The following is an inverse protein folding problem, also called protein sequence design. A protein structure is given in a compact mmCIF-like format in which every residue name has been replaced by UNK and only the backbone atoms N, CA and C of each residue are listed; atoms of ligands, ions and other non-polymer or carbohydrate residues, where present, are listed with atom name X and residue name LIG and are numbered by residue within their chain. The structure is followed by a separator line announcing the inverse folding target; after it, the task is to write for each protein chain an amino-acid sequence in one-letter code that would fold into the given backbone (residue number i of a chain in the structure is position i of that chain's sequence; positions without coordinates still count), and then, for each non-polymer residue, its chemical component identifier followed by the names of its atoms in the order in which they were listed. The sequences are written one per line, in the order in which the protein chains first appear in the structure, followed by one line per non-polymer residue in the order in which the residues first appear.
data_IF_468256825410
#
_entry.id   IF_468256825410
#
_cell.length_a   1.000
_cell.length_b   1.000
_cell.length_c   1.000
_cell.angle_alpha   90.00
_cell.angle_beta   90.00
_cell.angle_gamma   90.00
#
_symmetry.space_group_name_H-M   'P 1'
#
loop_
_entity.id
_entity.type
_entity.pdbx_description
1 polymer ?
#
# COMPACT_ATOMS: atom_id res chain seq x y z
N UNK A 1 16.74 -8.94 -20.88
CA UNK A 1 16.62 -8.36 -19.46
C UNK A 1 16.08 -10.44 -18.54
N UNK A 2 16.64 -10.83 -17.97
CA UNK A 2 15.62 -11.87 -17.54
C UNK A 2 14.46 -11.69 -16.86
N UNK A 3 13.77 -12.61 -17.06
CA UNK A 3 11.74 -12.74 -16.57
C UNK A 3 12.21 -12.25 -15.07
N UNK A 4 12.83 -12.84 -14.42
CA UNK A 4 12.90 -12.17 -12.83
C UNK A 4 13.09 -10.38 -13.08
N UNK A 5 14.11 -9.99 -13.91
CA UNK A 5 14.31 -8.95 -13.15
C UNK A 5 13.23 -7.72 -13.60
N UNK A 6 12.10 -8.50 -14.88
CA UNK A 6 11.40 -7.36 -15.22
C UNK A 6 10.11 -7.74 -14.24
N UNK A 7 10.06 -8.79 -13.46
CA UNK A 7 9.03 -8.94 -12.76
C UNK A 7 9.32 -7.93 -11.32
N UNK A 8 10.83 -7.76 -10.80
CA UNK A 8 10.90 -7.11 -10.00
C UNK A 8 10.72 -5.70 -10.15
N UNK A 9 11.07 -5.19 -11.38
CA UNK A 9 11.18 -3.27 -11.94
C UNK A 9 9.30 -3.04 -11.89
N UNK A 10 8.73 -4.36 -12.16
CA UNK A 10 6.59 -3.80 -12.18
C UNK A 10 6.60 -3.53 -11.20
N UNK A 11 7.12 -4.51 -9.81
CA UNK A 11 6.75 -4.43 -8.13
C UNK A 11 7.69 -3.23 -7.91
N UNK A 12 8.95 -2.93 -8.41
CA UNK A 12 8.98 -1.43 -7.99
C UNK A 12 8.22 -0.41 -8.12
N UNK A 13 7.59 -0.54 -9.51
CA UNK A 13 6.92 0.81 -10.22
C UNK A 13 5.65 0.73 -8.78
N UNK A 14 4.62 -0.13 -8.50
CA UNK A 14 3.92 -0.39 -7.80
C UNK A 14 4.33 0.23 -6.36
N UNK A 15 5.38 -0.45 -5.80
CA UNK A 15 5.86 0.35 -4.33
C UNK A 15 6.42 1.92 -4.57
N UNK A 16 6.98 2.30 -5.26
CA UNK A 16 7.27 3.40 -6.05
C UNK A 16 5.56 4.43 -5.64
N UNK A 17 5.22 4.12 -6.25
CA UNK A 17 3.45 4.68 -6.48
C UNK A 17 2.95 4.70 -4.88
N UNK A 18 3.08 3.63 -3.72
CA UNK A 18 2.91 3.68 -2.66
C UNK A 18 3.33 4.65 -2.27
N UNK A 19 4.94 4.55 -2.15
CA UNK A 19 5.58 5.40 -0.94
C UNK A 19 5.54 7.06 -1.33
N UNK A 20 5.44 7.35 -2.38
CA UNK A 20 5.46 8.34 -3.23
C UNK A 20 4.08 9.02 -2.46
N UNK A 21 2.96 8.11 -2.45
CA UNK A 21 1.46 8.68 -1.99
C UNK A 21 1.65 8.76 -0.28
N UNK A 22 2.53 7.50 0.23
CA UNK A 22 3.08 8.15 1.62
C UNK A 22 3.67 9.40 1.72
N UNK A 23 4.20 9.56 1.35
CA UNK A 23 5.35 10.89 1.39
C UNK A 23 3.98 12.15 0.91
N UNK A 24 3.48 12.09 -0.09
CA UNK A 24 2.96 13.07 -0.09
C UNK A 24 1.42 13.68 0.75
N UNK A 25 0.61 12.25 1.60
CA UNK A 25 0.21 12.25 2.73
C UNK A 25 1.01 12.86 4.53
N UNK A 26 2.33 12.58 4.42
CA UNK A 26 3.05 13.40 5.46
C UNK A 26 3.35 14.98 5.42
N UNK A 27 4.10 15.33 3.46
CA UNK A 27 3.81 16.70 3.34
C UNK A 27 2.58 17.18 3.87
N UNK A 28 1.64 16.74 3.16
CA UNK A 28 0.41 17.20 3.48
C UNK A 28 -0.43 17.75 4.85
N UNK A 29 -0.06 16.94 5.99
CA UNK A 29 -0.02 16.40 7.10
C UNK A 29 0.86 17.72 8.04
N UNK A 30 1.68 17.63 7.51
CA UNK A 30 3.07 18.31 7.58
C UNK A 30 2.92 20.12 7.34
N UNK A 31 2.44 20.16 5.91
CA UNK A 31 2.45 21.52 6.40
C UNK A 31 0.77 22.34 6.93
N UNK A 32 -0.29 21.32 7.13
CA UNK A 32 -1.42 21.54 8.26
C UNK A 32 -0.73 21.80 9.57
N UNK A 33 -0.25 21.28 9.85
CA UNK A 33 0.73 21.66 11.33
C UNK A 33 1.46 22.74 11.34
N UNK A 34 2.50 22.99 10.56
CA UNK A 34 2.79 24.28 10.53
C UNK A 34 2.27 25.29 10.22
N UNK A 35 1.12 25.51 9.68
CA UNK A 35 0.23 26.29 9.19
C UNK A 35 -0.93 26.41 10.78
N UNK A 36 -1.14 25.33 11.40
CA UNK A 36 -1.64 25.22 12.85
C UNK A 36 -0.54 26.29 13.56
N UNK A 37 0.46 25.82 13.93
CA UNK A 37 1.63 26.46 14.72
C UNK A 37 1.73 27.88 14.13
N UNK A 38 1.57 28.13 12.97
CA UNK A 38 2.22 29.97 12.71
C UNK A 38 1.33 30.65 13.09
N UNK A 39 -0.52 30.30 13.20
CA UNK A 39 -1.15 31.07 13.73
C UNK A 39 -1.16 31.53 15.10
N UNK A 40 -0.27 31.45 16.12
CA UNK A 40 0.34 32.12 17.09
C UNK A 40 -0.55 31.80 18.30
N UNK A 41 -0.25 32.21 19.17
CA UNK A 41 -1.12 32.77 20.70
C UNK A 41 -2.06 33.49 20.60
N UNK A 42 -2.20 34.36 19.90
CA UNK A 42 -3.74 35.02 20.06
C UNK A 42 -4.76 34.30 19.77
N UNK A 43 -5.84 35.38 20.38
CA UNK A 43 -7.44 34.60 20.42
C UNK A 43 -8.13 34.26 21.92
N UNK A 44 -8.68 34.19 21.82
CA UNK A 44 -9.69 33.47 22.45
C UNK A 44 -9.34 32.10 23.16
N UNK A 45 -9.69 31.95 24.95
CA UNK A 45 -9.16 30.30 25.38
C UNK A 45 -10.01 29.13 24.18
N UNK A 46 -11.14 29.75 23.77
CA UNK A 46 -11.67 28.16 23.02
C UNK A 46 -10.32 28.16 21.88
N UNK A 47 -10.14 29.21 21.12
CA UNK A 47 -9.57 29.14 19.95
C UNK A 47 -7.72 28.64 19.77
N UNK A 48 -7.43 28.78 21.39
CA UNK A 48 -5.97 28.15 21.97
C UNK A 48 -6.03 26.43 21.85
N UNK A 49 -7.38 26.09 22.41
CA UNK A 49 -7.66 24.81 22.66
C UNK A 49 -8.01 24.14 21.65
N UNK A 50 -8.56 24.75 20.87
CA UNK A 50 -9.34 23.89 19.51
C UNK A 50 -7.53 23.90 18.71
N UNK A 51 -6.57 24.94 18.96
CA UNK A 51 -5.45 24.72 18.07
C UNK A 51 -4.34 23.81 18.66
N UNK A 52 -4.19 23.77 20.29
CA UNK A 52 -3.46 22.22 20.44
C UNK A 52 -4.18 21.20 20.30
N UNK A 53 -5.58 21.27 20.20
CA UNK A 53 -6.15 20.05 19.42
C UNK A 53 -5.52 19.46 18.79
N UNK A 54 -5.83 20.17 17.23
CA UNK A 54 -5.71 20.12 15.83
C UNK A 54 -3.87 19.75 15.39
N UNK A 55 -3.23 20.89 16.73
CA UNK A 55 -1.77 20.66 16.47
C UNK A 55 -1.27 18.68 16.78
N UNK A 56 -2.08 18.46 18.33
CA UNK A 56 -1.73 17.29 18.79
C UNK A 56 -2.38 15.98 17.83
N UNK A 57 -3.91 16.08 17.04
CA UNK A 57 -4.30 15.55 16.37
C UNK A 57 -3.31 15.14 14.88
N UNK A 58 -2.92 16.24 14.38
CA UNK A 58 -1.52 16.30 13.00
C UNK A 58 -0.09 15.23 13.67
N UNK A 59 0.16 15.50 14.95
CA UNK A 59 1.76 15.29 15.15
C UNK A 59 1.35 13.53 16.03
N UNK A 60 -0.05 13.10 15.91
CA UNK A 60 0.14 11.58 16.00
C UNK A 60 -0.40 11.19 14.94
N UNK A 61 -0.80 11.99 13.60
CA UNK A 61 -1.03 11.12 12.47
C UNK A 61 0.23 10.80 11.87
N UNK A 62 1.73 11.88 11.95
CA UNK A 62 2.30 11.81 11.24
C UNK A 62 3.55 10.63 12.01
N UNK A 63 3.28 10.35 13.64
CA UNK A 63 3.56 9.58 14.27
C UNK A 63 2.86 8.27 13.11
N UNK A 64 1.53 8.14 12.85
CA UNK A 64 1.47 6.62 12.52
C UNK A 64 2.11 6.42 11.24
N UNK A 65 2.11 7.54 10.55
CA UNK A 65 1.94 7.42 8.83
C UNK A 65 4.03 6.91 8.99
N UNK A 66 4.71 7.58 9.96
CA UNK A 66 5.96 7.10 9.85
C UNK A 66 6.03 5.77 10.41
N UNK A 67 5.61 5.21 11.47
CA UNK A 67 5.54 3.94 11.79
C UNK A 67 5.05 2.97 10.59
N UNK A 68 4.81 2.91 10.10
CA UNK A 68 4.64 2.05 8.90
C UNK A 68 5.25 1.94 7.41
N UNK A 69 6.43 3.14 7.29
CA UNK A 69 7.36 3.63 6.48
C UNK A 69 8.27 2.11 6.34
N UNK A 70 8.51 1.00 7.71
CA UNK A 70 9.12 0.02 7.16
C UNK A 70 8.27 -0.91 6.76
N UNK A 71 8.79 -1.96 5.64
CA UNK A 71 8.02 -2.69 4.81
C UNK A 71 5.93 -2.54 4.55
N UNK A 72 5.93 -1.18 3.91
CA UNK A 72 4.79 -0.58 3.82
C UNK A 72 3.87 -1.56 2.61
N UNK A 73 4.47 -2.75 1.77
CA UNK A 73 4.07 -3.53 0.54
C UNK A 73 4.33 -4.75 1.55
N UNK A 74 3.04 -5.99 1.33
CA UNK A 74 3.63 -7.13 1.50
C UNK A 74 3.67 -8.29 0.58
N UNK A 75 2.79 -7.56 -0.55
CA UNK A 75 2.52 -8.30 -1.80
C UNK A 75 1.43 -8.19 -2.84
N UNK A 76 0.94 -9.21 -3.63
CA UNK A 76 -0.15 -8.68 -4.24
C UNK A 76 -1.23 -9.55 -4.40
N UNK A 77 -2.31 -9.97 -4.80
CA UNK A 77 -3.12 -10.27 -5.08
C UNK A 77 -3.71 -10.15 -6.43
N UNK A 78 -3.98 -11.74 -7.29
CA UNK A 78 -4.32 -11.40 -8.53
C UNK A 78 -5.45 -12.21 -8.87
N UNK A 79 -6.79 -11.74 -9.54
CA UNK A 79 -7.98 -12.54 -9.59
C UNK A 79 -8.67 -12.99 -10.67
N UNK A 80 -9.20 -13.57 -11.43
CA UNK A 80 -9.85 -14.22 -12.27
C UNK A 80 -9.92 -12.78 -13.25
N UNK A 81 -10.65 -11.58 -12.99
CA UNK A 81 -10.29 -10.61 -13.84
C UNK A 81 -9.42 -10.13 -14.17
N UNK A 82 -7.93 -10.28 -14.15
CA UNK A 82 -6.76 -9.67 -14.32
C UNK A 82 -6.39 -8.18 -13.41
N UNK A 83 -7.64 -8.40 -12.23
CA UNK A 83 -7.41 -7.19 -11.42
C UNK A 83 -6.40 -7.36 -10.48
N UNK A 84 -5.48 -6.60 -9.98
CA UNK A 84 -4.29 -6.61 -9.37
C UNK A 84 -4.82 -5.98 -7.73
N UNK A 85 -4.55 -6.34 -7.16
CA UNK A 85 -4.32 -5.84 -5.95
C UNK A 85 -3.32 -5.66 -4.71
N UNK A 86 -2.80 -4.65 -4.42
CA UNK A 86 -1.82 -4.56 -3.31
C UNK A 86 -1.84 -4.47 -1.94
N UNK A 87 -1.33 -5.30 -1.28
CA UNK A 87 -1.80 -5.62 0.20
C UNK A 87 -0.43 -5.02 0.65
N UNK A 88 -0.71 -4.07 2.36
CA UNK A 88 0.78 -3.76 2.68
C UNK A 88 -0.26 -3.25 4.52
N UNK A 89 0.41 -2.69 4.85
CA UNK A 89 0.43 -1.80 6.24
C UNK A 89 -0.60 -1.03 6.58
N UNK A 90 -1.44 -0.64 5.64
CA UNK A 90 -2.18 0.81 5.85
C UNK A 90 -3.10 1.00 4.30
N UNK A 91 -3.96 1.17 4.81
CA UNK A 91 -4.70 1.79 3.17
C UNK A 91 -4.62 2.89 2.57
N UNK A 92 -3.87 2.53 1.34
CA UNK A 92 -3.56 4.28 0.64
C UNK A 92 -4.73 4.02 -0.32
N UNK A 93 -5.32 5.20 -0.72
CA UNK A 93 -5.99 5.92 -1.88
C UNK A 93 -4.96 6.93 -2.57
N UNK A 94 -5.46 7.05 -4.30
CA UNK A 94 -4.73 7.86 -5.48
C UNK A 94 -5.66 9.21 -4.73
N UNK A 95 -5.18 10.36 -5.16
CA UNK A 95 -5.98 11.62 -5.42
C UNK A 95 -7.43 11.31 -6.00
N UNK A 96 -7.92 10.57 -6.83
CA UNK A 96 -9.01 10.02 -7.84
C UNK A 96 -9.77 9.22 -6.53
N UNK A 97 -8.99 8.74 -5.42
CA UNK A 97 -9.98 7.41 -4.67
C UNK A 97 -9.71 6.29 -5.15
N UNK A 98 -8.89 6.30 -6.16
CA UNK A 98 -8.49 4.81 -6.28
C UNK A 98 -7.79 4.13 -5.69
N UNK A 99 -7.75 2.51 -5.24
CA UNK A 99 -6.95 1.88 -4.53
C UNK A 99 -5.63 2.06 -4.68
N UNK A 100 -4.32 2.40 -4.27
CA UNK A 100 -3.08 1.78 -4.41
C UNK A 100 -2.53 0.79 -3.53
N UNK A 101 -3.10 0.59 -1.69
CA UNK A 101 -2.53 -0.27 -1.40
C UNK A 101 -4.51 -0.38 -0.40
N UNK A 102 -3.83 -2.16 -0.12
CA UNK A 102 -5.59 -2.35 0.51
C UNK A 102 -4.86 -2.67 1.93
N UNK A 103 -5.38 -2.38 3.08
CA UNK A 103 -4.59 -2.68 4.58
C UNK A 103 -4.76 -3.94 4.71
N UNK A 104 -3.54 -4.79 5.24
CA UNK A 104 -4.03 -6.14 5.71
C UNK A 104 -4.78 -6.74 6.73
N UNK A 105 -5.21 -5.86 7.24
CA UNK A 105 -6.78 -5.71 8.19
C UNK A 105 -8.11 -5.68 7.74
N UNK A 106 -8.31 -5.26 6.46
CA UNK A 106 -9.47 -5.48 5.61
C UNK A 106 -10.09 -6.54 5.16
N UNK A 107 -11.56 -6.47 5.41
CA UNK A 107 -12.00 -8.23 4.56
C UNK A 107 -11.09 -8.18 3.13
N UNK A 108 -11.34 -7.57 2.72
CA UNK A 108 -10.38 -7.45 1.02
C UNK A 108 -9.07 -8.11 0.82
N UNK A 109 -8.10 -7.87 2.15
CA UNK A 109 -6.67 -8.61 2.08
C UNK A 109 -7.16 -10.13 2.44
N UNK A 110 -8.18 -10.49 3.19
CA UNK A 110 -8.02 -11.83 3.99
C UNK A 110 -7.35 -13.06 3.02
N UNK A 111 -8.12 -13.09 1.73
CA UNK A 111 -7.38 -14.12 0.46
C UNK A 111 -5.82 -14.12 0.57
N UNK A 112 -5.31 -12.84 0.86
CA UNK A 112 -4.22 -13.07 1.32
C UNK A 112 -3.31 -14.14 2.47
N UNK A 113 -3.99 -14.06 3.47
CA UNK A 113 -3.54 -15.36 4.12
C UNK A 113 -4.06 -16.06 4.33
N UNK A 114 -5.65 -16.39 4.05
CA UNK A 114 -6.57 -17.86 3.94
C UNK A 114 -6.60 -18.53 2.70
N UNK A 115 -6.17 -17.60 1.54
CA UNK A 115 -6.83 -18.68 0.35
C UNK A 115 -5.96 -19.62 0.17
N UNK A 116 -6.40 -20.86 -0.46
CA UNK A 116 -6.13 -21.75 -0.80
C UNK A 116 -5.82 -22.60 -2.42
N UNK A 117 -5.36 -23.59 -2.72
CA UNK A 117 -5.71 -23.86 -4.10
C UNK A 117 -7.06 -24.66 -3.67
N UNK A 118 -7.75 -24.98 -2.79
CA UNK A 118 -8.84 -25.55 -2.54
C UNK A 118 -10.10 -24.62 -2.38
N UNK A 119 -9.52 -23.94 -2.17
CA UNK A 119 -10.30 -22.41 -1.41
C UNK A 119 -10.10 -20.60 -1.87
N UNK A 120 -10.29 -20.59 -3.08
CA UNK A 120 -9.52 -19.58 -3.69
C UNK A 120 -10.25 -18.28 -3.54
N UNK A 121 -11.67 -19.17 -3.98
CA UNK A 121 -12.64 -17.79 -4.48
C UNK A 121 -12.44 -17.51 -5.49
N UNK A 122 -12.05 -16.03 -6.25
CA UNK A 122 -11.78 -15.54 -7.31
C UNK A 122 -10.23 -15.24 -7.51
N UNK A 123 -9.16 -15.52 -6.26
CA UNK A 123 -8.08 -15.48 -6.57
C UNK A 123 -7.24 -16.52 -7.34
N UNK A 124 -6.38 -15.91 -8.49
CA UNK A 124 -5.79 -17.42 -8.97
C UNK A 124 -4.08 -16.96 -8.82
N UNK A 125 -3.77 -15.92 -7.75
CA UNK A 125 -2.53 -15.87 -7.68
C UNK A 125 -1.97 -15.11 -6.85
N UNK A 126 -1.27 -15.46 -5.44
CA UNK A 126 -0.30 -14.57 -4.68
C UNK A 126 0.73 -14.38 -5.06
N UNK A 127 1.26 -13.09 -4.85
CA UNK A 127 2.60 -12.47 -5.17
C UNK A 127 3.15 -12.37 -3.64
N UNK A 128 3.88 -12.40 -2.85
CA UNK A 128 4.77 -11.87 -2.31
C UNK A 128 6.19 -11.25 -2.77
N UNK A 129 5.84 -10.02 -2.00
CA UNK A 129 6.89 -9.24 -2.14
C UNK A 129 8.21 -8.35 -1.23
N UNK A 130 9.69 -8.81 -1.46
CA UNK A 130 10.31 -8.60 0.04
C UNK A 130 11.35 -7.23 -0.40
N UNK A 131 10.97 -6.45 0.68
CA UNK A 131 11.48 -5.19 0.54
C UNK A 131 12.95 -4.96 1.13
N UNK A 132 13.87 -4.41 1.09
CA UNK A 132 14.94 -3.83 1.35
C UNK A 132 14.58 -2.25 1.47
N UNK A 133 13.92 -1.73 3.14
CA UNK A 133 13.30 -0.21 2.43
C UNK A 133 12.53 0.14 1.88
N UNK A 134 12.94 0.73 0.51
CA UNK A 134 12.24 0.77 -0.28
C UNK A 134 12.37 0.03 -1.69
N UNK A 135 13.38 -0.41 -1.84
CA UNK A 135 13.97 -1.38 -2.98
C UNK A 135 13.43 -2.71 -2.72
N UNK A 136 12.45 -3.10 -3.54
CA UNK A 136 12.00 -4.60 -4.27
C UNK A 136 13.49 -5.55 -4.56
N UNK A 137 13.55 -6.54 -3.53
CA UNK A 137 14.79 -7.14 -3.53
C UNK A 137 14.12 -8.87 -3.53
N UNK A 138 13.31 -9.00 -3.77
CA UNK A 138 12.73 -10.22 -4.20
C UNK A 138 10.96 -10.51 -4.29
N UNK A 139 10.43 -11.41 -5.27
CA UNK A 139 9.34 -12.02 -5.18
C UNK A 139 9.19 -13.31 -4.81
N UNK A 140 8.11 -13.79 -4.75
CA UNK A 140 7.96 -14.93 -4.62
C UNK A 140 6.10 -15.07 -4.72
N UNK A 141 5.80 -16.46 -6.06
CA UNK A 141 4.53 -16.38 -6.69
C UNK A 141 3.83 -17.41 -5.94
N UNK A 142 2.69 -17.58 -5.74
CA UNK A 142 1.99 -18.72 -5.49
C UNK A 142 0.51 -19.02 -5.98
N UNK A 143 0.57 -19.65 -7.04
CA UNK A 143 -0.77 -20.34 -7.70
C UNK A 143 -1.80 -20.63 -7.44
N UNK A 144 -2.61 -20.15 -7.04
CA UNK A 144 -3.89 -20.77 -6.61
C UNK A 144 -4.76 -21.49 -7.33
N UNK A 145 -5.06 -20.91 -8.38
CA UNK A 145 -5.74 -22.03 -9.59
C UNK A 145 -4.51 -21.98 -10.67
N UNK A 146 -4.43 -23.28 -11.34
CA UNK A 146 -3.60 -23.90 -12.09
C UNK A 146 -4.24 -23.73 -13.17
N UNK A 147 -5.49 -23.65 -13.58
CA UNK A 147 -6.67 -23.75 -14.62
C UNK A 147 -6.76 -22.70 -14.95
N UNK A 148 -6.36 -21.65 -14.17
CA UNK A 148 -6.74 -20.38 -15.06
C UNK A 148 -6.86 -19.74 -16.04
N UNK A 149 -6.90 -19.36 -17.29
CA UNK A 149 -6.09 -18.06 -18.42
C UNK A 149 -5.48 -17.14 -18.01
N UNK A 150 -6.06 -16.50 -16.94
CA UNK A 150 -4.69 -15.35 -16.29
C UNK A 150 -3.40 -15.82 -16.02
N UNK A 151 -3.48 -17.06 -15.43
CA UNK A 151 -1.83 -17.93 -15.03
C UNK A 151 -1.31 -18.14 -16.84
N UNK A 152 -2.36 -18.70 -17.53
CA UNK A 152 -1.31 -19.28 -19.06
C UNK A 152 -1.02 -17.77 -19.82
N UNK A 153 -1.79 -16.70 -19.38
CA UNK A 153 -1.54 -15.15 -20.12
C UNK A 153 0.16 -14.86 -19.34
N UNK A 154 -0.41 -15.15 -18.30
CA UNK A 154 0.84 -14.61 -17.68
C UNK A 154 2.24 -15.39 -17.55
N UNK A 155 2.07 -16.70 -17.67
CA UNK A 155 3.44 -17.50 -18.35
C UNK A 155 3.94 -16.93 -19.65
N UNK A 156 3.02 -16.81 -20.65
CA UNK A 156 3.25 -16.41 -21.67
C UNK A 156 3.95 -15.17 -21.89
N UNK A 157 3.89 -14.50 -21.29
CA UNK A 157 4.74 -12.60 -20.68
C UNK A 157 5.59 -12.88 -20.26
N UNK A 158 5.99 -13.76 -19.56
CA UNK A 158 6.81 -13.84 -18.38
C UNK A 158 6.79 -12.97 -17.22
N UNK A 159 6.04 -13.17 -17.30
CA UNK A 159 5.50 -12.17 -16.19
C UNK A 159 4.79 -13.35 -14.52
N UNK A 160 4.89 -14.22 -15.15
CA UNK A 160 5.20 -15.42 -13.99
C UNK A 160 6.16 -16.30 -14.71
#
# INVERSE_FOLDING_TARGET
MSTYSSQLSEEQQAVDRAYSRLDDLRNTIRARLDAVRASGSHGSPTQRTERDSFATMYEDRLTQLRAVEDRLVFGRLDNTEGIRRYIGRIGLLSENHDPILTDWRAEAARPFYEATPSHHGDIVMRRHITLRFRDVIGVEDEVLDIHSDEIGKASQQGTL
#
